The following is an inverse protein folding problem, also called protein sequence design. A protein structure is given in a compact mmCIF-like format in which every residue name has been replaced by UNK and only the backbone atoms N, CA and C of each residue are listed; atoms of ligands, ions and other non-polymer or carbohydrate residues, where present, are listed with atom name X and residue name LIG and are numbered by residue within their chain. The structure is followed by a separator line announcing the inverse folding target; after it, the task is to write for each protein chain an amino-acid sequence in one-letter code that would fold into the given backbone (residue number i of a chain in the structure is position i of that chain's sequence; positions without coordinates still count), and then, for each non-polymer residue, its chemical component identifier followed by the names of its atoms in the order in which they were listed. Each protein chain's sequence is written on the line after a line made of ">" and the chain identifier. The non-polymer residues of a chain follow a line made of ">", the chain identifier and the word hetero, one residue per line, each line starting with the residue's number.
data_IF_719804214735
#
_entry.id   IF_719804214735
#
_cell.length_a   1.000
_cell.length_b   1.000
_cell.length_c   1.000
_cell.angle_alpha   90.00
_cell.angle_beta   90.00
_cell.angle_gamma   90.00
#
_symmetry.space_group_name_H-M   'P 1'
#
loop_
_entity.id
_entity.type
_entity.pdbx_description
1 polymer ?
#
# COMPACT_ATOMS: atom_id res chain seq x y z
N UNK A 1 -26.60 3.44 -28.81
CA UNK A 1 -24.86 3.13 -27.93
C UNK A 1 -24.97 2.91 -26.59
N UNK A 2 -24.76 1.70 -26.04
CA UNK A 2 -25.07 1.80 -24.64
C UNK A 2 -23.80 2.28 -23.79
N UNK A 3 -23.93 3.44 -22.97
CA UNK A 3 -23.01 3.73 -22.11
C UNK A 3 -22.39 2.65 -21.53
N UNK A 4 -21.28 2.65 -21.95
CA UNK A 4 -20.17 1.75 -21.12
C UNK A 4 -19.39 2.01 -19.88
N UNK A 5 -20.29 2.25 -18.84
CA UNK A 5 -19.94 2.13 -17.29
C UNK A 5 -17.89 1.75 -17.44
N UNK A 6 -17.70 2.83 -17.58
CA UNK A 6 -15.84 3.08 -17.03
C UNK A 6 -15.77 2.89 -15.90
N UNK A 7 -15.01 1.55 -15.31
CA UNK A 7 -15.14 0.80 -14.36
C UNK A 7 -13.66 1.39 -14.02
N UNK A 8 -13.10 1.68 -13.47
CA UNK A 8 -11.64 1.83 -12.92
C UNK A 8 -11.11 0.83 -12.27
N UNK A 9 -11.68 -0.01 -11.15
CA UNK A 9 -11.18 -1.10 -10.66
C UNK A 9 -11.94 -2.37 -10.63
N UNK A 10 -13.74 -2.16 -10.11
CA UNK A 10 -14.33 -3.61 -10.30
C UNK A 10 -15.67 -3.09 -10.81
N UNK A 11 -16.82 -3.58 -11.02
CA UNK A 11 -17.65 -3.59 -11.32
C UNK A 11 -19.33 -3.35 -10.39
N UNK A 12 -20.21 -3.83 -10.55
CA UNK A 12 -20.83 -4.43 -10.06
C UNK A 12 -21.26 -5.71 -10.29
N UNK A 13 -22.34 -6.76 -9.31
CA UNK A 13 -22.09 -8.04 -9.80
C UNK A 13 -22.96 -8.37 -10.83
N UNK A 14 -22.75 -9.19 -11.67
CA UNK A 14 -24.23 -9.94 -12.79
C UNK A 14 -23.98 -11.11 -12.49
N UNK A 15 -25.23 -11.79 -12.05
CA UNK A 15 -25.47 -13.13 -12.23
C UNK A 15 -25.02 -13.71 -13.47
N UNK A 16 -25.02 -15.04 -13.92
CA UNK A 16 -24.18 -15.79 -14.42
C UNK A 16 -24.40 -16.91 -14.63
N UNK A 17 -24.91 -17.77 -15.46
CA UNK A 17 -24.19 -19.30 -15.63
C UNK A 17 -23.16 -19.75 -16.30
N UNK A 18 -22.36 -20.50 -15.44
CA UNK A 18 -20.89 -20.33 -16.31
C UNK A 18 -20.67 -21.51 -16.06
N UNK A 19 -20.02 -22.44 -16.61
CA UNK A 19 -19.66 -23.94 -16.31
C UNK A 19 -18.38 -23.86 -15.99
N UNK A 20 -17.92 -24.51 -14.69
CA UNK A 20 -16.70 -24.10 -14.51
C UNK A 20 -16.03 -25.41 -13.47
N UNK A 21 -16.55 -26.12 -14.80
CA UNK A 21 -16.28 -27.73 -14.46
C UNK A 21 -14.48 -27.69 -15.11
N UNK A 22 -14.54 -27.19 -16.21
CA UNK A 22 -12.77 -27.19 -16.33
C UNK A 22 -12.01 -26.22 -15.66
N UNK A 23 -12.81 -25.40 -14.46
CA UNK A 23 -11.56 -24.64 -13.64
C UNK A 23 -11.57 -25.31 -12.30
N UNK A 24 -12.96 -25.80 -11.42
CA UNK A 24 -12.67 -26.49 -10.13
C UNK A 24 -12.71 -27.59 -10.23
N UNK A 25 -11.84 -28.42 -9.58
CA UNK A 25 -11.84 -29.65 -9.74
C UNK A 25 -13.04 -30.29 -8.71
N UNK A 26 -13.89 -29.71 -8.31
CA UNK A 26 -14.89 -30.17 -7.16
C UNK A 26 -16.36 -29.80 -8.08
N UNK A 27 -17.57 -30.23 -7.05
CA UNK A 27 -18.99 -29.51 -7.58
C UNK A 27 -18.64 -28.09 -7.35
N UNK A 28 -18.57 -26.77 -8.19
CA UNK A 28 -19.09 -25.47 -8.26
C UNK A 28 -20.29 -25.22 -8.45
N UNK A 29 -21.25 -24.13 -7.70
CA UNK A 29 -22.65 -23.62 -8.20
C UNK A 29 -22.33 -23.23 -9.79
N UNK A 30 -23.26 -23.95 -10.64
CA UNK A 30 -23.50 -23.61 -12.10
C UNK A 30 -23.71 -21.91 -11.85
N UNK A 31 -24.71 -21.12 -11.49
CA UNK A 31 -25.06 -19.91 -11.02
C UNK A 31 -23.59 -19.15 -10.42
N UNK A 32 -23.18 -18.31 -10.69
CA UNK A 32 -22.06 -17.34 -10.21
C UNK A 32 -22.49 -16.28 -10.25
N UNK A 33 -21.57 -15.35 -9.69
CA UNK A 33 -22.06 -13.13 -9.81
C UNK A 33 -20.55 -13.35 -10.79
N UNK A 34 -20.16 -12.45 -11.59
CA UNK A 34 -19.50 -12.24 -12.38
C UNK A 34 -19.12 -10.92 -12.61
N UNK A 35 -18.28 -10.28 -12.43
CA UNK A 35 -17.76 -8.87 -12.53
C UNK A 35 -16.57 -8.65 -13.33
N UNK A 36 -17.02 -7.57 -14.30
CA UNK A 36 -15.76 -7.09 -15.07
C UNK A 36 -14.54 -6.71 -13.76
N UNK A 37 -13.65 -6.61 -14.64
CA UNK A 37 -12.44 -5.98 -13.46
C UNK A 37 -11.10 -5.68 -14.58
N UNK A 38 -10.77 -4.04 -13.88
CA UNK A 38 -9.61 -3.92 -14.97
C UNK A 38 -8.29 -3.91 -14.85
N UNK A 39 -7.68 -3.94 -15.81
CA UNK A 39 -6.11 -4.01 -15.76
C UNK A 39 -5.62 -3.78 -14.18
N UNK A 40 -5.56 -2.45 -13.36
CA UNK A 40 -5.24 -2.40 -12.34
C UNK A 40 -5.38 -3.01 -11.39
N UNK A 41 -7.02 -3.85 -11.10
CA UNK A 41 -7.75 -5.00 -10.68
C UNK A 41 -6.93 -5.96 -10.37
N UNK A 42 -6.79 -6.61 -12.07
CA UNK A 42 -6.24 -7.32 -11.93
C UNK A 42 -4.79 -7.78 -11.53
N UNK A 43 -3.53 -6.37 -11.78
CA UNK A 43 -2.89 -6.55 -10.66
C UNK A 43 -2.52 -6.45 -8.98
N UNK A 44 -4.00 -5.49 -8.28
CA UNK A 44 -4.05 -5.59 -7.46
C UNK A 44 -4.35 -7.32 -6.56
N UNK A 45 -5.28 -7.99 -7.53
CA UNK A 45 -5.43 -9.17 -7.02
C UNK A 45 -4.67 -10.45 -7.13
N UNK A 46 -3.24 -9.91 -8.41
CA UNK A 46 -2.75 -11.05 -8.81
C UNK A 46 -1.77 -11.42 -7.64
N UNK A 47 -1.51 -12.83 -7.15
CA UNK A 47 -0.84 -13.22 -6.40
C UNK A 47 0.65 -13.73 -6.87
N UNK A 48 0.73 -13.31 -7.86
CA UNK A 48 2.43 -13.12 -8.82
C UNK A 48 3.50 -12.21 -8.34
N UNK A 49 4.53 -12.94 -8.13
CA UNK A 49 5.59 -11.78 -7.57
C UNK A 49 5.69 -10.79 -8.77
N UNK A 50 6.10 -9.27 -8.09
CA UNK A 50 5.88 -7.70 -8.65
C UNK A 50 7.54 -7.71 -8.52
N UNK A 51 7.77 -6.86 -9.55
CA UNK A 51 9.50 -6.44 -9.54
C UNK A 51 9.07 -4.81 -9.17
N UNK A 52 9.58 -4.34 -8.34
CA UNK A 52 9.98 -2.77 -8.45
C UNK A 52 11.21 -2.19 -7.77
N UNK A 53 11.89 -1.39 -8.48
CA UNK A 53 12.67 -0.54 -8.31
C UNK A 53 13.19 0.23 -6.98
N UNK A 54 14.40 0.02 -6.22
CA UNK A 54 14.50 0.22 -4.67
C UNK A 54 15.87 1.36 -5.19
N UNK A 55 16.15 2.24 -4.44
CA UNK A 55 17.59 2.89 -4.12
C UNK A 55 18.02 2.10 -2.71
N UNK A 56 19.13 1.54 -2.95
CA UNK A 56 20.09 0.65 -1.73
C UNK A 56 20.81 2.01 -1.26
N UNK A 57 21.12 2.89 -0.72
CA UNK A 57 21.68 3.57 0.46
C UNK A 57 22.54 2.93 1.20
N UNK A 58 22.60 1.63 1.63
CA UNK A 58 23.94 1.18 2.62
C UNK A 58 23.32 -0.35 2.65
N UNK A 59 23.77 -0.82 4.15
CA UNK A 59 23.48 -1.78 4.79
C UNK A 59 23.96 -2.06 6.20
N UNK A 60 23.33 -2.91 6.63
CA UNK A 60 23.39 -3.03 8.21
C UNK A 60 23.79 -4.79 8.38
N UNK A 61 24.61 -5.14 9.33
CA UNK A 61 25.31 -5.63 9.54
C UNK A 61 25.44 -6.10 11.24
N UNK A 62 24.97 -7.53 11.16
CA UNK A 62 25.03 -7.97 12.06
C UNK A 62 26.21 -9.12 12.81
N UNK A 63 26.96 -8.44 13.92
CA UNK A 63 28.35 -9.63 14.56
C UNK A 63 27.97 -10.91 15.07
N UNK A 64 28.81 -11.30 15.09
CA UNK A 64 28.32 -12.79 15.53
C UNK A 64 29.04 -12.58 17.17
N UNK A 65 28.28 -12.93 17.97
CA UNK A 65 28.58 -12.55 19.35
C UNK A 65 30.15 -13.43 20.21
N UNK A 66 30.33 -12.37 20.06
CA UNK A 66 31.81 -12.82 20.92
C UNK A 66 31.63 -14.27 21.89
N UNK A 67 32.29 -14.92 21.98
CA UNK A 67 32.26 -16.18 22.70
C UNK A 67 32.92 -15.63 24.10
N UNK A 68 32.65 -14.16 25.06
CA UNK A 68 33.23 -14.54 26.12
C UNK A 68 32.34 -15.40 27.37
N UNK A 69 31.66 -16.04 26.87
CA UNK A 69 30.67 -16.62 27.89
C UNK A 69 30.79 -17.40 29.40
N UNK A 70 32.21 -17.33 29.53
CA UNK A 70 32.74 -18.21 30.49
C UNK A 70 32.99 -17.35 31.72
N UNK A 71 33.46 -15.75 30.93
CA UNK A 71 33.98 -14.58 32.22
C UNK A 71 32.85 -13.55 32.73
N UNK A 72 32.02 -14.09 31.98
CA UNK A 72 30.33 -12.69 32.33
C UNK A 72 29.70 -13.77 33.16
N UNK A 73 29.86 -15.55 33.10
CA UNK A 73 28.61 -16.17 34.13
C UNK A 73 29.54 -15.73 35.37
N UNK A 74 30.84 -15.37 35.76
CA UNK A 74 31.32 -15.49 36.75
C UNK A 74 31.40 -13.94 37.35
N UNK A 75 30.93 -13.05 36.97
CA UNK A 75 30.54 -11.47 37.25
C UNK A 75 28.97 -11.44 37.61
N UNK A 76 28.19 -11.91 36.74
CA UNK A 76 26.80 -12.03 37.30
C UNK A 76 26.76 -12.68 38.28
N UNK A 77 27.39 -13.72 39.47
CA UNK A 77 26.96 -14.36 40.39
C UNK A 77 27.25 -13.74 41.78
N UNK A 78 28.13 -12.09 41.32
CA UNK A 78 28.35 -11.73 42.47
C UNK A 78 27.03 -10.40 42.79
N UNK A 79 26.62 -9.67 41.62
CA UNK A 79 25.92 -8.44 41.32
C UNK A 79 24.62 -8.75 40.74
N UNK A 80 23.44 -8.55 41.35
CA UNK A 80 21.96 -9.11 40.54
C UNK A 80 21.64 -7.38 40.51
N UNK A 81 21.68 -6.96 38.78
CA UNK A 81 21.41 -5.77 38.81
C UNK A 81 19.84 -6.21 37.92
N UNK A 82 18.98 -5.57 38.55
CA UNK A 82 17.48 -5.46 38.08
C UNK A 82 17.15 -5.15 36.63
N UNK A 83 16.85 -6.14 35.93
CA UNK A 83 16.45 -5.96 34.39
C UNK A 83 15.73 -4.97 33.87
N UNK A 84 16.07 -3.86 33.15
CA UNK A 84 15.46 -3.00 32.22
C UNK A 84 15.22 -3.75 30.92
N UNK A 85 14.18 -3.47 29.86
CA UNK A 85 14.42 -4.15 28.71
C UNK A 85 15.43 -3.68 27.78
N UNK A 86 15.99 -4.62 26.83
CA UNK A 86 16.57 -4.98 25.89
C UNK A 86 17.61 -3.50 25.41
N UNK A 87 18.57 -2.96 25.75
CA UNK A 87 19.60 -2.57 25.47
C UNK A 87 20.65 -3.93 24.61
N UNK A 88 20.40 -5.04 24.75
CA UNK A 88 21.58 -5.96 24.19
C UNK A 88 21.89 -6.04 22.65
N UNK A 89 20.06 -6.03 22.25
CA UNK A 89 20.44 -6.29 20.36
C UNK A 89 20.94 -5.26 19.91
N UNK A 90 20.87 -4.44 20.30
CA UNK A 90 21.58 -2.99 19.25
C UNK A 90 23.62 -3.10 19.67
N UNK A 91 23.73 -3.42 20.41
CA UNK A 91 25.37 -3.84 20.43
C UNK A 91 26.22 -4.45 19.55
N UNK A 92 25.66 -5.46 18.53
CA UNK A 92 25.60 -6.27 17.99
C UNK A 92 25.50 -5.89 16.32
N UNK A 93 24.74 -4.76 16.42
CA UNK A 93 24.20 -4.01 15.10
C UNK A 93 25.10 -3.08 14.62
N UNK A 94 25.28 -2.72 13.44
CA UNK A 94 26.04 -1.91 12.87
C UNK A 94 25.38 -1.15 11.41
N UNK A 95 25.08 -0.41 11.59
CA UNK A 95 24.33 0.29 10.27
C UNK A 95 25.39 1.40 9.23
N UNK A 96 26.03 0.97 8.14
CA UNK A 96 26.80 2.21 7.25
C UNK A 96 25.87 2.75 6.04
N UNK A 97 25.64 3.50 6.22
CA UNK A 97 24.94 4.06 5.25
C UNK A 97 26.29 5.30 4.37
N UNK A 98 25.40 5.08 2.91
CA UNK A 98 26.39 6.04 1.86
C UNK A 98 26.26 7.57 2.36
N UNK A 99 27.46 8.63 2.85
CA UNK A 99 27.39 10.15 2.93
C UNK A 99 26.59 10.75 1.47
N UNK A 100 27.09 9.51 0.40
CA UNK A 100 26.22 10.51 -1.29
C UNK A 100 25.08 10.34 -1.21
N UNK A 101 24.45 11.81 -0.67
CA UNK A 101 23.17 11.96 -0.95
C UNK A 101 22.92 12.79 -2.33
N UNK A 102 23.75 12.19 -3.58
CA UNK A 102 23.44 12.63 -5.02
C UNK A 102 22.17 12.48 -4.85
N UNK A 103 20.85 13.19 -4.81
CA UNK A 103 19.75 13.08 -5.18
C UNK A 103 20.40 13.18 -6.93
N UNK A 104 19.84 12.83 -7.96
CA UNK A 104 20.06 12.77 -9.07
C UNK A 104 19.37 14.17 -9.46
N UNK A 105 20.05 15.16 -10.13
CA UNK A 105 19.26 15.93 -10.78
C UNK A 105 18.43 15.61 -11.72
N UNK A 106 17.41 15.83 -11.83
CA UNK A 106 16.41 15.12 -12.77
C UNK A 106 17.16 16.55 -14.33
N UNK A 107 17.62 16.76 -14.62
CA UNK A 107 18.19 17.49 -16.01
C UNK A 107 17.03 17.13 -17.31
N UNK A 108 16.50 18.04 -17.56
CA UNK A 108 15.56 17.98 -18.99
C UNK A 108 16.45 17.37 -19.99
N UNK A 109 17.63 17.26 -20.07
CA UNK A 109 18.45 16.31 -20.57
C UNK A 109 19.26 15.21 -20.42
N UNK A 110 18.29 14.25 -21.09
CA UNK A 110 18.84 12.66 -21.16
C UNK A 110 20.44 12.36 -21.19
N UNK A 111 21.11 13.06 -22.28
CA UNK A 111 22.69 12.86 -22.18
C UNK A 111 23.31 13.27 -20.42
N UNK A 112 22.81 14.46 -20.42
CA UNK A 112 23.71 15.24 -19.53
C UNK A 112 23.13 14.31 -18.27
N UNK A 113 22.00 13.80 -17.88
CA UNK A 113 21.15 12.77 -16.62
C UNK A 113 22.35 11.64 -16.73
N UNK A 114 22.87 11.10 -18.20
CA UNK A 114 23.42 9.76 -18.36
C UNK A 114 25.17 10.18 -17.85
N UNK A 115 25.48 11.32 -18.50
CA UNK A 115 26.60 11.86 -17.87
C UNK A 115 27.20 12.22 -16.46
N UNK A 116 26.33 12.82 -15.76
CA UNK A 116 26.02 12.92 -14.43
C UNK A 116 26.00 11.11 -13.78
N UNK A 117 25.10 10.69 -14.08
CA UNK A 117 25.20 9.62 -13.59
C UNK A 117 26.50 8.41 -13.78
N UNK A 118 27.14 8.38 -15.01
CA UNK A 118 28.70 8.07 -15.27
C UNK A 118 29.55 9.11 -14.08
N UNK A 119 29.50 10.07 -14.07
CA UNK A 119 30.70 10.72 -13.21
C UNK A 119 30.64 9.95 -11.19
N UNK A 120 28.88 9.79 -11.00
CA UNK A 120 29.02 9.33 -9.92
C UNK A 120 29.18 8.22 -9.59
N UNK A 121 29.26 7.17 -10.66
CA UNK A 121 29.64 5.92 -10.58
C UNK A 121 31.09 5.66 -10.06
N UNK A 122 32.13 6.44 -11.24
CA UNK A 122 33.34 6.88 -10.87
C UNK A 122 33.68 7.23 -9.35
N UNK A 123 33.16 8.15 -8.86
CA UNK A 123 33.21 8.72 -7.66
C UNK A 123 32.93 7.35 -6.21
N UNK A 124 32.20 6.79 -6.87
CA UNK A 124 31.39 5.79 -5.32
C UNK A 124 32.50 5.21 -4.80
N UNK A 125 33.74 4.77 -5.39
CA UNK A 125 34.76 3.88 -4.92
C UNK A 125 35.24 5.05 -3.86
N UNK A 126 34.99 6.43 -3.26
CA UNK A 126 35.47 7.28 -2.55
C UNK A 126 34.70 7.75 -1.49
N UNK A 127 33.08 7.30 -1.63
CA UNK A 127 31.80 7.59 -0.45
C UNK A 127 32.56 6.36 0.66
N UNK A 128 33.05 7.18 2.02
CA UNK A 128 33.45 6.12 3.23
C UNK A 128 32.73 4.89 3.19
N UNK A 129 31.36 4.97 3.15
CA UNK A 129 30.30 3.83 3.26
C UNK A 129 31.40 2.58 2.10
N UNK A 130 31.68 2.53 0.83
CA UNK A 130 32.34 1.60 0.57
C UNK A 130 33.80 1.18 1.40
N UNK A 131 34.70 2.47 1.59
CA UNK A 131 35.54 1.92 2.44
C UNK A 131 35.11 1.52 3.65
N UNK A 132 34.72 1.89 4.20
CA UNK A 132 33.73 1.15 5.06
C UNK A 132 33.60 -0.54 5.51
N UNK A 133 32.63 -0.64 4.17
CA UNK A 133 32.67 -1.95 3.97
C UNK A 133 33.27 -2.93 3.64
N UNK A 134 34.33 -2.58 2.87
CA UNK A 134 35.88 -2.92 2.25
C UNK A 134 36.57 -3.59 3.22
N UNK A 135 36.86 -2.79 4.55
CA UNK A 135 37.68 -3.24 5.60
C UNK A 135 36.98 -4.08 6.99
N UNK A 136 35.59 -4.63 6.51
CA UNK A 136 35.16 -5.32 7.48
C UNK A 136 35.46 -6.90 7.32
N UNK A 137 36.03 -6.67 9.01
CA UNK A 137 36.14 -8.60 9.10
C UNK A 137 35.16 -9.33 8.92
N UNK A 138 35.17 -10.13 7.89
CA UNK A 138 34.31 -10.96 7.19
C UNK A 138 33.87 -12.34 8.16
N UNK A 139 35.27 -12.75 8.97
CA UNK A 139 34.65 -13.69 9.83
C UNK A 139 33.90 -13.45 10.97
N UNK A 140 33.57 -12.67 11.77
CA UNK A 140 33.13 -11.55 12.78
C UNK A 140 31.60 -11.53 12.30
N UNK A 141 31.19 -11.82 11.06
CA UNK A 141 29.97 -11.43 10.59
C UNK A 141 29.01 -12.73 10.61
N UNK A 142 27.99 -12.14 11.47
CA UNK A 142 26.89 -13.15 10.95
C UNK A 142 25.79 -12.88 10.17
N UNK A 143 25.34 -11.60 9.64
CA UNK A 143 24.69 -11.42 8.52
C UNK A 143 24.66 -9.96 8.09
N UNK A 144 24.28 -9.62 6.48
CA UNK A 144 24.46 -8.23 6.19
C UNK A 144 22.90 -8.09 5.55
N UNK A 145 22.64 -7.31 5.91
CA UNK A 145 20.84 -6.98 5.26
C UNK A 145 21.55 -5.60 4.30
N UNK A 146 20.35 -5.50 3.39
CA UNK A 146 21.06 -3.88 2.51
C UNK A 146 20.29 -2.96 2.97
N UNK A 147 20.47 -1.97 3.23
CA UNK A 147 19.34 -0.76 3.50
C UNK A 147 19.17 -0.25 2.49
N UNK A 148 17.78 0.09 2.37
CA UNK A 148 17.11 0.88 1.27
C UNK A 148 16.50 1.87 1.55
N UNK A 149 16.15 2.78 0.25
CA UNK A 149 15.67 4.66 0.65
C UNK A 149 14.33 4.39 0.45
N UNK A 150 13.19 5.14 0.89
CA UNK A 150 12.09 5.10 -0.44
C UNK A 150 12.41 6.67 -0.33
N UNK A 151 11.03 7.35 -1.23
CA UNK A 151 10.76 8.73 -1.56
C UNK A 151 10.70 9.82 -0.59
N UNK A 152 10.32 8.67 0.76
CA UNK A 152 9.67 9.33 2.05
C UNK A 152 10.75 9.58 2.86
N UNK A 153 11.88 9.65 2.49
CA UNK A 153 13.29 8.76 3.47
C UNK A 153 13.45 7.70 3.99
N UNK A 154 12.15 7.05 4.38
CA UNK A 154 12.02 5.79 5.10
C UNK A 154 13.01 4.99 4.89
N UNK A 155 13.87 4.32 5.59
CA UNK A 155 14.84 3.32 5.52
C UNK A 155 14.44 2.11 6.04
N UNK A 156 14.41 0.94 5.14
CA UNK A 156 14.03 -0.30 5.65
C UNK A 156 15.12 -1.23 4.80
N UNK A 157 15.00 -2.27 5.46
CA UNK A 157 16.00 -3.72 5.28
C UNK A 157 15.53 -4.62 4.02
N UNK A 158 16.03 -4.82 3.05
CA UNK A 158 16.24 -5.80 2.09
C UNK A 158 16.93 -7.22 2.56
N UNK A 159 16.68 -8.14 2.89
CA UNK A 159 16.98 -9.49 2.83
C UNK A 159 17.78 -9.99 2.03
N UNK A 160 19.07 -10.26 1.93
CA UNK A 160 19.57 -10.88 1.07
C UNK A 160 20.16 -12.33 1.37
N UNK A 161 19.45 -13.15 -0.13
CA UNK A 161 20.29 -14.45 -0.27
C UNK A 161 21.42 -14.59 -0.63
N UNK A 162 22.48 -16.07 -0.29
CA UNK A 162 23.47 -16.13 -0.38
C UNK A 162 24.43 -15.75 0.87
N UNK A 163 25.69 -16.46 0.93
CA UNK A 163 26.50 -15.93 2.22
C UNK A 163 27.13 -14.76 2.45
N UNK A 164 27.75 -14.46 3.42
CA UNK A 164 28.23 -13.29 3.87
C UNK A 164 29.22 -12.54 2.81
N UNK A 165 29.76 -12.96 2.46
CA UNK A 165 30.72 -12.65 1.09
C UNK A 165 29.62 -12.30 0.22
N UNK A 166 29.10 -13.10 -0.52
CA UNK A 166 27.76 -12.42 -1.46
C UNK A 166 27.22 -11.39 -1.34
N UNK A 167 26.77 -11.53 0.08
CA UNK A 167 25.73 -10.35 1.06
C UNK A 167 26.71 -8.93 0.39
N UNK A 168 27.83 -8.97 0.79
CA UNK A 168 28.99 -8.04 1.02
C UNK A 168 28.76 -7.25 -0.84
N UNK A 169 29.45 -8.20 -1.52
CA UNK A 169 29.59 -7.96 -3.03
C UNK A 169 28.27 -7.63 -3.62
N UNK A 170 26.95 -7.56 -2.68
CA UNK A 170 26.13 -7.35 -3.80
C UNK A 170 25.61 -5.95 -3.26
N UNK A 171 26.06 -5.61 -1.72
CA UNK A 171 25.68 -4.03 -1.20
C UNK A 171 27.05 -3.44 -1.89
N UNK A 172 28.01 -3.56 -1.72
CA UNK A 172 29.15 -3.04 -2.31
C UNK A 172 29.01 -2.77 -3.75
N UNK A 173 27.98 -3.06 -4.75
CA UNK A 173 27.91 -3.15 -5.55
C UNK A 173 26.61 -2.55 -6.06
N UNK A 174 26.04 -2.41 -5.36
CA UNK A 174 24.23 -1.81 -5.20
C UNK A 174 24.19 -0.39 -4.44
N UNK A 175 25.14 -0.21 -3.00
CA UNK A 175 24.74 1.10 -2.65
C UNK A 175 24.81 2.15 -4.17
N UNK A 176 23.67 3.05 -3.51
CA UNK A 176 23.55 4.42 -4.89
C UNK A 176 23.08 4.58 -5.51
N UNK A 177 22.93 2.82 -5.92
CA UNK A 177 22.34 2.57 -7.22
C UNK A 177 20.77 2.11 -6.88
N UNK A 178 20.24 1.87 -8.31
CA UNK A 178 18.35 1.76 -7.64
C UNK A 178 18.58 0.09 -8.27
N UNK A 179 18.50 -0.91 -7.58
CA UNK A 179 18.19 -2.08 -7.67
C UNK A 179 16.65 -2.92 -7.99
N UNK A 180 16.61 -3.81 -8.69
CA UNK A 180 15.15 -4.17 -8.77
C UNK A 180 14.46 -5.05 -7.44
N UNK A 181 13.73 -4.89 -6.61
CA UNK A 181 13.18 -5.96 -5.61
C UNK A 181 12.14 -6.75 -6.07
N UNK A 182 12.36 -8.06 -5.89
CA UNK A 182 10.93 -8.58 -6.06
C UNK A 182 9.63 -9.27 -4.72
N UNK A 183 8.89 -8.66 -4.80
CA UNK A 183 7.74 -8.70 -4.03
C UNK A 183 6.96 -9.87 -4.26
N UNK A 184 6.62 -10.61 -3.47
CA UNK A 184 5.57 -11.91 -3.43
C UNK A 184 4.71 -11.52 -4.40
N UNK A 185 3.94 -10.52 -4.17
CA UNK A 185 3.19 -9.89 -4.72
C UNK A 185 2.54 -7.92 -3.97
N UNK A 186 1.80 -7.77 -5.34
CA UNK A 186 1.31 -6.51 -5.02
C UNK A 186 0.64 -6.00 -3.45
N UNK A 187 -0.27 -6.90 -2.92
CA UNK A 187 -0.97 -6.65 -1.75
C UNK A 187 0.60 -7.16 -0.84
N UNK A 188 0.69 -6.37 0.28
CA UNK A 188 1.85 -6.69 1.25
C UNK A 188 1.40 -7.33 2.42
N UNK A 189 0.34 -6.63 3.12
CA UNK A 189 -0.13 -6.89 4.36
C UNK A 189 -1.20 -5.71 4.78
N UNK A 190 -2.03 -6.31 5.57
CA UNK A 190 -3.35 -5.00 6.84
C UNK A 190 -3.61 -4.00 5.76
N UNK A 191 -3.80 -4.32 4.27
CA UNK A 191 -4.70 -3.63 3.46
C UNK A 191 -3.54 -2.85 2.72
N UNK A 192 -1.84 -2.69 2.81
CA UNK A 192 -0.88 -2.31 1.87
C UNK A 192 -0.66 -3.05 1.22
N UNK A 193 -0.58 -2.19 -0.66
CA UNK A 193 -0.54 -2.08 -1.33
C UNK A 193 0.51 -1.29 -2.54
N UNK A 194 1.56 -2.10 -2.76
CA UNK A 194 2.23 -2.04 -4.07
C UNK A 194 1.99 -1.33 -5.37
N UNK A 195 2.08 0.25 -5.48
CA UNK A 195 1.39 0.82 -6.88
C UNK A 195 2.53 0.37 -7.66
N UNK A 196 4.08 1.02 -7.57
CA UNK A 196 4.82 0.94 -8.21
C UNK A 196 5.24 0.17 -9.35
N UNK A 197 4.95 -1.55 -9.40
CA UNK A 197 4.95 -2.70 -10.45
C UNK A 197 4.06 -2.40 -11.69
N UNK A 198 3.09 -1.64 -11.01
CA UNK A 198 1.84 -1.58 -12.35
C UNK A 198 2.17 0.13 -13.37
N UNK A 199 2.01 -0.50 -14.39
CA UNK A 199 2.74 0.71 -15.55
C UNK A 199 1.30 1.68 -15.74
N UNK A 200 1.28 2.53 -14.88
CA UNK A 200 0.18 3.59 -14.82
C UNK A 200 -0.29 4.12 -16.74
N UNK A 201 0.95 4.60 -17.17
CA UNK A 201 0.60 5.99 -18.55
C UNK A 201 0.32 4.60 -20.06
N UNK A 202 0.41 3.03 -19.29
CA UNK A 202 -0.35 2.06 -20.29
C UNK A 202 -1.67 1.91 -19.93
N UNK A 203 -2.38 2.31 -18.74
CA UNK A 203 -3.62 1.84 -18.24
C UNK A 203 -4.74 2.01 -19.49
N UNK A 204 -5.32 1.02 -19.26
CA UNK A 204 -5.89 0.94 -20.68
C UNK A 204 -7.94 0.84 -20.20
N UNK A 205 -8.49 1.83 -19.91
CA UNK A 205 -9.90 1.93 -19.41
C UNK A 205 -11.19 0.96 -19.95
N UNK A 206 -10.89 0.45 -20.92
CA UNK A 206 -11.48 -0.57 -22.24
C UNK A 206 -11.07 -1.84 -22.19
N UNK A 207 -9.92 -2.23 -21.43
CA UNK A 207 -9.48 -3.23 -21.41
C UNK A 207 -10.19 -4.18 -19.72
N UNK A 208 -10.89 -4.73 -20.09
CA UNK A 208 -11.72 -5.88 -19.05
C UNK A 208 -11.55 -7.57 -18.91
N UNK A 209 -10.92 -7.79 -17.55
CA UNK A 209 -10.66 -8.79 -17.08
C UNK A 209 -12.54 -9.57 -16.50
N UNK A 210 -12.53 -10.70 -16.69
CA UNK A 210 -13.36 -11.15 -15.50
C UNK A 210 -12.77 -11.74 -14.08
N UNK A 211 -13.93 -11.19 -12.88
CA UNK A 211 -13.51 -12.00 -12.03
C UNK A 211 -14.71 -13.17 -11.49
N UNK A 212 -14.50 -13.82 -10.71
CA UNK A 212 -16.28 -14.78 -10.74
C UNK A 212 -15.67 -15.25 -9.65
N UNK A 213 -17.36 -14.89 -8.61
CA UNK A 213 -17.32 -15.27 -7.33
C UNK A 213 -18.68 -16.53 -7.59
N UNK A 214 -18.23 -17.66 -6.93
CA UNK A 214 -18.88 -18.81 -7.11
C UNK A 214 -18.84 -19.43 -5.99
N UNK A 215 -19.79 -20.35 -5.30
CA UNK A 215 -20.43 -21.05 -4.38
C UNK A 215 -19.20 -22.43 -4.17
N UNK A 216 -18.40 -23.14 -3.36
CA UNK A 216 -18.09 -24.16 -3.06
C UNK A 216 -17.93 -24.98 -1.84
N UNK A 217 -18.78 -26.00 -1.84
CA UNK A 217 -19.02 -26.62 0.00
C UNK A 217 -19.25 -25.27 0.64
N UNK A 218 -20.45 -24.67 0.13
CA UNK A 218 -20.99 -23.78 0.91
C UNK A 218 -19.96 -22.70 1.75
N UNK A 219 -19.08 -22.29 1.02
CA UNK A 219 -17.59 -21.34 0.63
C UNK A 219 -18.11 -20.25 -0.77
N UNK A 220 -17.63 -19.06 -0.34
CA UNK A 220 -17.71 -17.81 -1.13
C UNK A 220 -16.26 -18.17 -1.77
N UNK A 221 -16.00 -18.27 -3.29
CA UNK A 221 -14.62 -18.61 -3.63
C UNK A 221 -14.96 -17.92 -4.78
N UNK A 222 -13.46 -17.31 -4.84
CA UNK A 222 -13.18 -16.06 -6.65
C UNK A 222 -11.54 -16.70 -7.41
N UNK A 223 -12.17 -16.38 -8.34
CA UNK A 223 -11.21 -16.32 -9.47
C UNK A 223 -11.05 -15.15 -10.40
N UNK A 224 -10.07 -15.14 -11.48
CA UNK A 224 -9.74 -14.47 -12.38
C UNK A 224 -9.33 -15.01 -13.88
N UNK A 225 -10.29 -14.74 -14.63
CA UNK A 225 -10.16 -15.26 -15.70
C UNK A 225 -9.51 -14.43 -17.02
N UNK A 226 -9.16 -14.90 -18.05
CA UNK A 226 -8.34 -13.80 -18.80
C UNK A 226 -8.98 -13.81 -20.05
N UNK A 227 -8.54 -13.30 -20.95
CA UNK A 227 -9.56 -13.20 -22.55
C UNK A 227 -10.17 -13.97 -22.79
N UNK A 228 -9.57 -15.25 -22.46
CA UNK A 228 -9.91 -16.66 -23.18
C UNK A 228 -10.87 -17.06 -22.84
N UNK A 229 -11.40 -17.03 -21.54
CA UNK A 229 -12.35 -17.46 -20.52
C UNK A 229 -11.16 -18.74 -19.76
N UNK A 230 -10.27 -18.61 -20.08
CA UNK A 230 -9.35 -19.57 -18.89
C UNK A 230 -9.10 -18.87 -17.63
N UNK A 231 -9.02 -20.12 -16.77
CA UNK A 231 -8.65 -19.55 -15.31
C UNK A 231 -7.34 -19.01 -15.42
N UNK A 232 -6.91 -17.78 -15.05
CA UNK A 232 -5.69 -17.39 -14.73
C UNK A 232 -5.35 -17.37 -13.90
N UNK A 233 -5.77 -17.02 -12.54
CA UNK A 233 -5.52 -17.30 -10.97
C UNK A 233 -6.70 -17.80 -10.07
N UNK A 234 -6.24 -18.09 -9.11
CA UNK A 234 -7.94 -18.06 -7.61
C UNK A 234 -7.26 -17.09 -7.11
N UNK A 235 -8.39 -16.56 -6.24
CA UNK A 235 -7.97 -15.28 -5.80
C UNK A 235 -8.52 -16.09 -3.93
N UNK A 236 -7.52 -16.59 -3.33
CA UNK A 236 -8.05 -16.85 -2.01
C UNK A 236 -8.57 -15.91 -0.46
N UNK A 237 -8.36 -14.65 -0.65
CA UNK A 237 -8.15 -13.56 0.47
C UNK A 237 -9.85 -13.23 -0.48
N UNK A 238 -10.39 -13.55 0.23
CA UNK A 238 -12.05 -12.32 0.18
C UNK A 238 -12.01 -10.72 0.60
N UNK A 239 -11.41 -10.52 1.20
CA UNK A 239 -10.77 -9.36 1.25
C UNK A 239 -10.18 -8.17 1.12
N UNK A 240 -9.41 -8.92 -0.51
CA UNK A 240 -8.95 -8.50 -1.52
C UNK A 240 -10.13 -8.13 -2.56
N UNK A 241 -11.06 -8.51 -2.65
CA UNK A 241 -11.85 -8.16 -3.74
C UNK A 241 -12.93 -6.73 -2.73
N UNK A 242 -12.83 -7.21 -1.26
CA UNK A 242 -13.99 -5.73 -0.64
C UNK A 242 -12.80 -4.50 -0.92
N UNK A 243 -11.61 -4.65 -1.01
CA UNK A 243 -10.97 -3.49 -1.23
C UNK A 243 -11.20 -2.93 -2.37
N UNK A 244 -11.27 -3.87 -3.34
CA UNK A 244 -11.43 -3.53 -4.28
C UNK A 244 -12.97 -2.60 -4.95
N UNK A 245 -14.01 -3.54 -4.19
CA UNK A 245 -14.97 -2.24 -4.32
C UNK A 245 -15.22 -1.02 -3.07
N UNK A 246 -14.20 -0.99 -1.98
CA UNK A 246 -14.26 0.16 -1.43
C UNK A 246 -13.38 1.46 -2.41
N UNK A 247 -12.00 0.81 -3.66
CA UNK A 247 -11.65 1.57 -3.90
C UNK A 247 -12.33 2.24 -5.13
N UNK A 248 -12.91 0.83 -5.90
CA UNK A 248 -13.56 1.56 -7.16
C UNK A 248 -14.72 2.84 -6.03
N UNK A 249 -15.54 2.62 -5.08
CA UNK A 249 -16.42 3.61 -4.59
C UNK A 249 -15.57 5.03 -4.20
N UNK A 250 -14.70 4.80 -3.80
CA UNK A 250 -13.77 5.97 -3.06
C UNK A 250 -13.40 6.71 -4.53
N UNK A 251 -13.03 6.18 -5.95
CA UNK A 251 -12.80 7.00 -6.79
C UNK A 251 -13.90 7.46 -7.41
N UNK A 252 -15.13 6.50 -7.55
CA UNK A 252 -15.91 7.31 -8.01
C UNK A 252 -16.86 8.68 -7.61
N UNK A 253 -17.12 8.50 -5.82
CA UNK A 253 -17.12 9.12 -5.25
C UNK A 253 -16.30 10.38 -4.74
N UNK A 254 -15.04 10.20 -4.86
CA UNK A 254 -14.39 11.36 -4.59
C UNK A 254 -13.30 11.67 -5.76
N UNK A 255 -13.47 13.26 -6.31
CA UNK A 255 -13.30 13.67 -7.21
C UNK A 255 -11.73 13.68 -6.79
N UNK A 256 -11.19 13.84 -5.68
CA UNK A 256 -10.12 14.47 -5.57
C UNK A 256 -8.98 13.23 -6.06
N UNK A 257 -9.23 11.88 -5.47
CA UNK A 257 -8.67 10.78 -6.00
C UNK A 257 -8.69 10.38 -7.20
N UNK A 258 -9.70 10.75 -7.60
CA UNK A 258 -9.88 10.31 -9.57
C UNK A 258 -9.01 10.96 -9.92
N UNK A 259 -8.50 12.24 -9.78
CA UNK A 259 -7.80 13.37 -10.67
C UNK A 259 -6.27 12.81 -10.15
N UNK A 260 -6.19 12.31 -8.86
CA UNK A 260 -4.64 11.84 -9.01
C UNK A 260 -4.40 10.31 -9.40
N UNK A 261 -5.43 9.28 -9.95
CA UNK A 261 -5.00 8.54 -10.50
C UNK A 261 -5.17 8.78 -11.96
N UNK A 262 -5.60 10.03 -12.29
CA UNK A 262 -5.58 10.44 -13.29
C UNK A 262 -4.57 10.97 -14.21
N UNK A 263 -3.71 11.16 -12.98
CA UNK A 263 -2.23 12.02 -13.43
C UNK A 263 -1.46 11.25 -13.32
N UNK A 264 -1.55 9.85 -12.93
CA UNK A 264 -0.49 9.08 -12.83
C UNK A 264 -1.08 8.20 -14.14
N UNK A 265 -2.07 7.71 -14.59
CA UNK A 265 -2.18 7.63 -16.00
C UNK A 265 -1.82 8.32 -16.91
N UNK A 266 -1.73 9.66 -17.15
CA UNK A 266 -1.06 10.48 -17.95
C UNK A 266 0.61 10.45 -17.68
N UNK A 267 1.37 10.14 -17.38
CA UNK A 267 2.57 9.39 -16.70
C UNK A 267 3.05 11.07 -15.98
N UNK A 268 1.96 11.86 -15.66
CA UNK A 268 1.82 13.35 -14.54
C UNK A 268 2.45 12.72 -13.34
N UNK A 269 2.24 11.96 -12.61
CA UNK A 269 2.38 11.18 -11.55
C UNK A 269 3.06 9.70 -11.57
N UNK A 270 3.50 9.30 -10.39
CA UNK A 270 4.64 8.52 -10.11
C UNK A 270 3.79 7.50 -8.87
N UNK A 271 3.01 6.88 -8.71
CA UNK A 271 2.14 6.15 -7.67
C UNK A 271 2.39 5.26 -7.19
N UNK A 272 2.72 5.37 -5.52
CA UNK A 272 3.50 4.45 -4.64
C UNK A 272 2.83 3.68 -4.54
N UNK A 273 2.00 3.46 -3.54
CA UNK A 273 1.11 3.17 -2.11
C UNK A 273 -0.41 3.40 -2.16
N UNK A 274 -0.85 2.15 -2.20
CA UNK A 274 -2.47 2.02 -1.99
C UNK A 274 -2.84 1.46 -0.48
N UNK A 275 -3.28 2.14 0.37
CA UNK A 275 -3.59 1.49 2.06
C UNK A 275 -5.29 1.86 2.34
N UNK A 276 -5.53 0.78 2.99
CA UNK A 276 -6.98 0.57 3.36
C UNK A 276 -6.69 0.60 4.75
N UNK A 277 -7.59 1.32 5.46
CA UNK A 277 -7.75 1.07 7.18
C UNK A 277 -9.55 1.80 7.58
N UNK A 278 -9.37 1.08 8.71
CA UNK A 278 -10.81 1.11 9.56
C UNK A 278 -11.11 1.98 10.16
N UNK A 279 -9.75 2.78 10.58
CA UNK A 279 -9.13 4.11 11.77
C UNK A 279 -8.45 4.83 11.41
N UNK A 280 -8.94 6.22 11.23
CA UNK A 280 -8.01 7.59 11.47
C UNK A 280 -7.28 7.53 13.02
N UNK A 281 -6.58 7.85 12.93
CA UNK A 281 -5.60 8.66 13.75
C UNK A 281 -6.30 9.68 14.55
N UNK A 282 -6.50 10.53 13.72
CA UNK A 282 -7.58 11.25 14.41
C UNK A 282 -9.25 11.48 14.26
N UNK A 283 -9.95 10.99 15.94
CA UNK A 283 -11.67 10.43 15.67
C UNK A 283 -11.88 11.89 15.64
N UNK A 284 -13.15 11.95 14.66
CA UNK A 284 -14.19 12.93 15.05
C UNK A 284 -15.07 13.00 16.33
N UNK A 285 -14.86 14.44 16.54
CA UNK A 285 -15.31 15.09 17.63
C UNK A 285 -16.68 15.81 17.48
N UNK A 286 -17.51 16.50 18.38
CA UNK A 286 -18.40 17.27 18.10
C UNK A 286 -18.29 18.03 17.37
N UNK A 287 -17.19 19.24 17.74
CA UNK A 287 -16.82 20.20 16.95
C UNK A 287 -15.68 20.46 15.61
N UNK A 288 -15.49 18.70 15.28
CA UNK A 288 -14.72 18.36 13.99
C UNK A 288 -15.43 17.42 13.21
N UNK A 289 -16.78 17.25 13.37
CA UNK A 289 -17.25 16.27 12.14
C UNK A 289 -17.51 17.14 10.83
N UNK A 290 -17.89 15.71 10.02
CA UNK A 290 -17.97 16.14 8.24
C UNK A 290 -18.72 16.49 8.23
N UNK A 291 -18.88 17.76 6.95
CA UNK A 291 -20.06 18.66 6.40
C UNK A 291 -20.69 17.71 6.26
N UNK A 292 -20.70 16.81 5.35
CA UNK A 292 -22.06 16.04 4.84
C UNK A 292 -22.81 16.03 6.50
N UNK A 293 -22.44 16.14 7.65
CA UNK A 293 -23.57 15.94 8.81
C UNK A 293 -23.51 16.92 9.72
N UNK A 294 -22.62 17.97 9.42
CA UNK A 294 -22.79 19.26 10.02
C UNK A 294 -24.03 19.85 9.44
N UNK A 295 -24.67 20.25 8.35
CA UNK A 295 -25.56 20.62 7.45
C UNK A 295 -26.79 19.83 7.80
N UNK A 296 -27.08 18.82 8.00
CA UNK A 296 -28.13 17.96 8.70
C UNK A 296 -28.19 18.16 10.28
N UNK A 297 -27.11 18.54 10.63
CA UNK A 297 -27.37 19.09 12.41
C UNK A 297 -28.40 20.14 12.66
N UNK A 298 -27.65 20.85 11.69
CA UNK A 298 -27.71 22.25 11.58
C UNK A 298 -29.46 22.76 11.52
N UNK A 299 -29.65 21.74 10.16
CA UNK A 299 -30.94 21.96 9.34
C UNK A 299 -31.93 21.24 10.57
N UNK A 300 -31.89 20.10 11.22
CA UNK A 300 -32.60 19.42 12.20
C UNK A 300 -32.57 19.79 13.51
N UNK A 301 -31.74 20.70 13.61
CA UNK A 301 -31.65 21.27 15.27
C UNK A 301 -30.89 20.37 16.69
N UNK A 302 -30.14 19.44 15.93
CA UNK A 302 -29.76 17.92 16.74
C UNK A 302 -28.99 18.51 18.10
N UNK A 303 -29.13 18.01 19.30
CA UNK A 303 -28.45 17.81 20.74
C UNK A 303 -27.75 17.47 20.93
N UNK A 304 -26.14 17.73 21.79
CA UNK A 304 -25.22 17.52 21.68
C UNK A 304 -25.32 15.80 21.87
N UNK A 305 -26.18 15.00 22.80
CA UNK A 305 -26.12 13.44 22.52
C UNK A 305 -26.38 12.91 21.31
N UNK A 306 -27.19 13.33 20.80
CA UNK A 306 -27.51 13.15 19.11
C UNK A 306 -26.19 12.87 18.57
N UNK A 307 -25.52 14.51 18.28
CA UNK A 307 -24.28 14.55 17.62
C UNK A 307 -22.99 13.67 18.46
N UNK A 308 -23.15 13.38 19.57
CA UNK A 308 -22.14 12.74 20.23
C UNK A 308 -22.10 10.88 19.71
N UNK A 309 -23.49 10.69 19.48
CA UNK A 309 -23.84 9.21 18.91
C UNK A 309 -23.47 9.36 17.62
N UNK A 310 -23.76 9.90 17.37
CA UNK A 310 -23.45 9.96 15.30
C UNK A 310 -21.82 10.01 15.20
N UNK A 311 -21.07 10.89 16.03
CA UNK A 311 -19.78 10.95 15.90
C UNK A 311 -19.03 9.79 16.63
N UNK A 312 -19.52 9.09 17.55
CA UNK A 312 -19.37 7.46 17.94
C UNK A 312 -19.24 6.17 16.75
N UNK A 313 -20.82 6.45 15.94
CA UNK A 313 -20.61 5.34 14.73
C UNK A 313 -20.11 6.14 13.94
N UNK A 314 -19.25 6.67 13.43
CA UNK A 314 -18.82 7.56 12.73
C UNK A 314 -17.18 6.75 12.75
N UNK A 315 -16.65 7.39 14.09
CA UNK A 315 -15.27 7.11 14.42
C UNK A 315 -15.29 5.27 14.14
N UNK A 316 -15.89 4.45 14.13
CA UNK A 316 -16.30 2.99 14.60
C UNK A 316 -16.40 2.24 13.37
N UNK A 317 -16.99 3.16 12.37
CA UNK A 317 -17.49 2.49 11.09
C UNK A 317 -16.98 2.73 9.76
N UNK A 318 -15.60 3.34 9.76
CA UNK A 318 -15.25 4.15 9.06
C UNK A 318 -14.30 3.06 8.04
N UNK A 319 -14.08 3.37 6.62
CA UNK A 319 -13.19 2.82 5.73
C UNK A 319 -12.46 3.81 5.09
N UNK A 320 -11.12 3.28 5.38
CA UNK A 320 -10.43 4.68 4.73
C UNK A 320 -9.49 3.90 3.67
N UNK A 321 -9.39 4.98 2.44
CA UNK A 321 -8.07 4.38 1.14
C UNK A 321 -7.71 6.10 1.59
N UNK A 322 -6.34 5.83 1.52
CA UNK A 322 -5.01 6.44 1.20
C UNK A 322 -4.25 6.18 -0.14
N UNK A 323 -3.89 7.31 -0.96
CA UNK A 323 -3.43 7.20 -1.70
C UNK A 323 -1.92 7.75 -2.24
N UNK A 324 -1.23 7.42 -2.39
CA UNK A 324 0.58 7.66 -2.22
C UNK A 324 0.79 8.18 -3.64
N UNK A 325 1.30 9.24 -3.82
CA UNK A 325 1.60 9.43 -5.23
C UNK A 325 2.69 10.75 -5.29
N UNK A 326 3.95 10.59 -6.43
CA UNK A 326 4.91 11.88 -6.34
C UNK A 326 4.29 12.63 -7.82
N UNK A 327 3.77 13.87 -8.03
CA UNK A 327 3.46 13.83 -9.38
C UNK A 327 4.82 14.79 -9.97
N UNK A 328 4.67 14.39 -11.20
CA UNK A 328 6.26 14.81 -11.81
C UNK A 328 6.69 16.78 -12.12
N UNK A 329 7.33 17.31 -11.19
CA UNK A 329 7.53 18.23 -11.48
C UNK A 329 8.88 18.28 -12.02
N UNK A 330 8.83 19.27 -12.71
CA UNK A 330 10.18 19.80 -14.17
C UNK A 330 11.04 20.37 -13.23
N UNK A 331 11.33 20.70 -12.13
CA UNK A 331 12.55 21.40 -11.73
C UNK A 331 11.77 21.50 -10.14
N UNK A 332 12.85 21.02 -9.11
CA UNK A 332 12.60 21.25 -7.51
C UNK A 332 12.73 20.21 -6.49
N UNK A 333 12.27 20.09 -5.55
CA UNK A 333 12.79 19.26 -4.32
C UNK A 333 10.87 18.00 -4.60
N UNK A 334 11.22 16.87 -4.49
CA UNK A 334 9.87 16.27 -5.03
C UNK A 334 8.75 16.50 -4.26
N UNK A 335 7.80 16.45 -4.23
CA UNK A 335 6.54 16.50 -3.47
C UNK A 335 5.59 14.78 -3.34
N UNK A 336 5.80 14.46 -2.37
CA UNK A 336 5.20 13.42 -1.65
C UNK A 336 3.36 13.77 -1.66
N UNK A 337 2.78 13.60 -2.41
CA UNK A 337 1.64 14.25 -2.14
C UNK A 337 0.70 12.71 -1.64
N UNK A 338 -0.64 13.10 -1.01
CA UNK A 338 -1.14 11.92 -0.19
C UNK A 338 -2.82 12.27 -0.31
N UNK A 339 -4.04 11.36 -1.21
CA UNK A 339 -5.16 11.70 -1.00
C UNK A 339 -5.82 10.53 0.05
N UNK A 340 -6.39 11.30 0.71
CA UNK A 340 -7.35 10.04 1.77
C UNK A 340 -8.81 10.32 1.52
N UNK A 341 -9.52 9.23 1.37
CA UNK A 341 -10.74 9.00 1.50
C UNK A 341 -11.41 8.66 2.41
N UNK A 342 -12.59 9.00 2.87
CA UNK A 342 -13.30 8.52 4.20
C UNK A 342 -14.38 8.19 3.74
N UNK A 343 -14.76 6.79 3.53
CA UNK A 343 -16.48 6.05 3.32
C UNK A 343 -16.30 5.72 4.91
N UNK A 344 -18.04 5.89 5.18
CA UNK A 344 -19.07 5.29 5.64
C UNK A 344 -20.14 4.23 5.20
N UNK A 345 -20.31 3.15 5.85
CA UNK A 345 -21.55 2.50 5.21
C UNK A 345 -22.60 2.48 6.08
N UNK A 346 -23.84 3.24 5.61
CA UNK A 346 -25.35 3.56 5.88
C UNK A 346 -25.87 2.20 6.97
N UNK A 347 -25.05 1.43 7.02
CA UNK A 347 -25.45 0.47 7.87
C UNK A 347 -25.04 0.54 8.90
N UNK A 348 -24.12 1.30 9.39
CA UNK A 348 -23.61 1.85 10.54
C UNK A 348 -24.72 2.82 11.89
N UNK A 349 -25.12 3.81 10.55
CA UNK A 349 -26.06 4.49 11.04
C UNK A 349 -27.60 3.25 11.39
N UNK A 350 -28.08 2.37 11.30
CA UNK A 350 -29.30 1.03 11.48
C UNK A 350 -29.52 1.49 13.12
N UNK A 351 -28.59 1.35 13.82
CA UNK A 351 -28.34 1.42 15.35
C UNK A 351 -29.67 2.83 15.98
N UNK A 352 -29.46 4.18 15.21
CA UNK A 352 -29.95 5.27 15.83
C UNK A 352 -30.94 5.73 14.75
N UNK A 353 -31.43 4.55 13.94
CA UNK A 353 -32.11 4.92 12.75
C UNK A 353 -33.52 5.34 13.21
N UNK A 354 -34.14 4.80 14.38
CA UNK A 354 -35.49 4.87 14.96
C UNK A 354 -35.65 6.29 15.64
N UNK A 355 -34.02 6.49 15.64
CA UNK A 355 -33.98 7.82 16.97
C UNK A 355 -33.75 8.99 16.08
N UNK A 356 -33.06 9.10 15.10
CA UNK A 356 -32.96 10.01 14.07
C UNK A 356 -32.91 9.69 12.62
N UNK A 357 -34.05 9.74 12.33
CA UNK A 357 -34.84 8.53 10.98
C UNK A 357 -34.78 9.50 9.84
N UNK A 358 -34.97 11.60 9.96
CA UNK A 358 -34.10 12.35 9.19
C UNK A 358 -33.12 12.13 8.41
N UNK A 359 -31.97 12.41 9.24
CA UNK A 359 -30.52 12.05 9.54
C UNK A 359 -30.53 10.78 8.57
N UNK A 360 -31.03 9.63 9.04
CA UNK A 360 -30.99 8.10 8.23
C UNK A 360 -31.40 8.21 6.96
N UNK A 361 -32.74 9.14 6.78
CA UNK A 361 -33.12 9.15 4.94
C UNK A 361 -32.24 9.98 4.35
N UNK A 362 -31.55 11.37 4.93
CA UNK A 362 -30.45 12.39 4.30
C UNK A 362 -29.30 11.77 3.67
N UNK A 363 -28.76 10.89 4.42
CA UNK A 363 -27.52 10.06 4.41
C UNK A 363 -27.82 8.80 3.87
N UNK A 364 -28.94 8.16 3.35
CA UNK A 364 -29.26 7.00 3.19
C UNK A 364 -29.34 7.35 1.58
N UNK A 365 -30.18 8.28 0.87
CA UNK A 365 -29.92 9.18 -0.47
C UNK A 365 -29.14 9.50 -1.33
N UNK A 366 -27.97 9.52 -0.19
CA UNK A 366 -26.39 9.98 -0.60
C UNK A 366 -25.12 8.59 -0.70
N UNK A 367 -25.89 7.93 -0.46
CA UNK A 367 -25.28 6.19 -0.35
C UNK A 367 -25.53 5.36 -1.27
N UNK A 368 -24.66 5.10 -2.44
CA UNK A 368 -24.91 4.58 -3.55
C UNK A 368 -25.08 3.48 -2.95
N UNK A 369 -25.70 2.22 -3.88
CA UNK A 369 -25.27 0.75 -3.78
C UNK A 369 -24.09 0.37 -4.45
N UNK A 370 -23.75 -0.72 -3.58
CA UNK A 370 -22.25 -1.41 -3.78
C UNK A 370 -22.73 -3.01 -3.41
N UNK A 371 -22.08 -3.88 -3.80
CA UNK A 371 -22.03 -5.20 -3.22
C UNK A 371 -20.97 -5.53 -1.97
N UNK A 372 -20.78 -4.72 -1.75
CA UNK A 372 -20.29 -4.55 -0.07
C UNK A 372 -20.71 -3.72 0.76
N UNK A 373 -21.88 -3.30 0.36
CA UNK A 373 -22.98 -2.11 1.05
C UNK A 373 -22.92 -0.78 0.82
N UNK A 374 -23.32 -0.33 0.91
CA UNK A 374 -23.83 1.65 0.80
C UNK A 374 -23.36 2.31 1.24
N UNK A 375 -22.45 2.18 0.37
CA UNK A 375 -20.77 3.71 0.82
C UNK A 375 -21.21 4.50 0.14
N UNK A 376 -21.18 6.01 1.22
CA UNK A 376 -20.76 7.23 0.55
C UNK A 376 -19.27 8.02 1.30
N UNK A 377 -19.17 8.85 0.35
CA UNK A 377 -17.87 9.74 0.96
C UNK A 377 -17.89 10.77 2.23
N UNK A 378 -17.37 10.56 3.33
CA UNK A 378 -17.88 11.01 4.30
C UNK A 378 -17.00 12.39 4.60
N UNK A 379 -15.35 11.89 3.74
CA UNK A 379 -14.59 12.81 3.85
C UNK A 379 -13.65 12.95 2.96
N UNK A 380 -12.70 14.00 2.45
CA UNK A 380 -11.87 14.34 1.20
C UNK A 380 -10.61 14.85 1.58
N UNK A 381 -9.53 14.29 2.53
CA UNK A 381 -8.06 14.99 2.83
C UNK A 381 -7.25 15.01 1.62
N UNK A 382 -6.22 16.04 1.66
CA UNK A 382 -5.38 16.12 0.82
C UNK A 382 -3.99 16.39 1.73
N UNK A 383 -3.07 15.37 2.02
CA UNK A 383 -1.76 16.13 2.63
C UNK A 383 -0.79 15.92 1.56
N UNK A 384 0.76 16.61 1.98
CA UNK A 384 2.02 16.17 1.31
C UNK A 384 3.27 17.02 2.31
N UNK A 385 4.14 16.35 1.80
CA UNK A 385 5.47 17.01 2.05
C UNK A 385 6.46 16.78 0.76
N UNK A 386 7.40 17.81 1.29
CA UNK A 386 8.57 17.58 0.50
C UNK A 386 10.05 16.82 0.82
N UNK A 387 10.08 16.41 -0.40
CA UNK A 387 10.97 15.04 -0.51
C UNK A 387 12.51 15.15 -1.40
#
# INVERSE_FOLDING_TARGET
>A
MKEQNNIWIISEGKMADLDLSGICEQDASKRVTEYQISELARYLLNPNPISVEEKVVGCRIKYRPHHSGLIDRLKNRFFPKKTAPSEKEDALTEEIISASRIGFPSFQDDDLNRHFIKINELLRQYDPAHKKIAALDRENIEDVTAVCEDIGGNRYQLNLQGNTGEKINYVMNSISKRVNVVFNKAYLSMGLFEMRGFRFPLYNPHTNYRLIKYLQNNQARYCVLNGNYQLEYPVNDHELVNYMHIFEQSIRTDPKLNESLTLCTRGEGKPLKLFFSTKLDQSYTEKHLPMTYRKIFDMYKMNLTEKAAVANMLNNNQRIVSFNYVPRSESGRQKLCINISVLHDIKALEPIRSRLPQLYSEINQKAPSSDIGRLYLLDSMRGFQYV
#
